data_IF_822233449090
#
_entry.id   IF_822233449090
#
_cell.length_a   1.000
_cell.length_b   1.000
_cell.length_c   1.000
_cell.angle_alpha   90.00
_cell.angle_beta   90.00
_cell.angle_gamma   90.00
#
_symmetry.space_group_name_H-M   'P 1'
#
loop_
_entity.id
_entity.type
_entity.pdbx_description
1 polymer ?
#
# COMPACT_ATOMS: atom_id res chain seq x y z
N UNK A 1 6.80 -34.87 13.07
CA UNK A 1 5.84 -33.43 12.09
C UNK A 1 5.44 -32.61 13.35
N UNK A 2 6.16 -31.33 12.70
CA UNK A 2 5.54 -29.75 13.35
C UNK A 2 4.01 -29.64 12.50
N UNK A 3 2.67 -30.05 12.99
CA UNK A 3 1.68 -29.35 12.29
C UNK A 3 1.46 -27.86 12.52
N UNK A 4 2.25 -26.95 12.87
CA UNK A 4 2.08 -25.93 12.64
C UNK A 4 4.06 -24.56 12.91
N UNK A 5 3.59 -24.03 11.98
CA UNK A 5 5.26 -22.99 11.84
C UNK A 5 5.11 -21.87 12.35
N UNK A 6 5.74 -21.46 13.32
CA UNK A 6 5.80 -20.06 13.35
C UNK A 6 6.52 -18.92 12.75
N UNK A 7 5.51 -18.23 11.57
CA UNK A 7 6.39 -17.48 10.77
C UNK A 7 6.22 -16.06 10.79
N UNK A 8 7.15 -14.66 10.82
CA UNK A 8 6.98 -13.93 10.79
C UNK A 8 8.15 -13.75 9.47
N UNK A 9 7.25 -13.15 8.35
CA UNK A 9 8.68 -12.70 6.90
C UNK A 9 8.37 -11.44 6.35
N UNK A 10 9.61 -11.47 6.16
CA UNK A 10 9.44 -9.80 5.15
C UNK A 10 9.15 -9.85 4.02
N UNK A 11 8.41 -10.84 3.50
CA UNK A 11 8.45 -11.14 2.18
C UNK A 11 6.97 -11.56 1.88
N UNK A 12 6.05 -10.96 1.43
CA UNK A 12 4.47 -11.35 0.91
C UNK A 12 4.55 -12.14 -0.16
N UNK A 13 3.65 -13.64 -0.30
CA UNK A 13 3.72 -14.35 -1.12
C UNK A 13 2.64 -13.94 -1.77
N UNK A 14 2.25 -13.74 -3.04
CA UNK A 14 0.97 -13.75 -3.69
C UNK A 14 0.83 -14.29 -5.25
N UNK A 15 -0.28 -15.54 -5.82
CA UNK A 15 -0.52 -16.15 -6.69
C UNK A 15 -0.64 -17.57 -6.29
N UNK A 16 -0.65 -17.81 -7.49
CA UNK A 16 -0.83 -19.13 -7.81
C UNK A 16 -0.11 -20.19 -9.14
N UNK A 17 0.24 -21.37 -8.49
CA UNK A 17 1.10 -22.37 -9.51
C UNK A 17 0.87 -23.51 -9.64
N UNK A 18 0.25 -24.09 -10.68
CA UNK A 18 0.17 -25.40 -10.71
C UNK A 18 1.13 -26.73 -11.29
N UNK A 19 1.81 -27.35 -10.53
CA UNK A 19 2.63 -28.09 -10.69
C UNK A 19 2.16 -29.39 -10.96
N UNK A 20 2.31 -30.25 -12.29
CA UNK A 20 1.70 -31.52 -12.83
C UNK A 20 2.21 -32.46 -11.67
N UNK A 21 3.17 -32.55 -10.88
CA UNK A 21 3.57 -33.53 -9.93
C UNK A 21 3.26 -33.38 -8.48
N UNK A 22 3.19 -31.86 -8.40
CA UNK A 22 2.93 -31.96 -6.77
C UNK A 22 1.65 -31.49 -6.49
N UNK A 23 0.85 -30.73 -7.33
CA UNK A 23 -0.36 -30.44 -6.92
C UNK A 23 -0.29 -28.65 -7.65
N UNK A 24 -1.35 -28.03 -6.66
CA UNK A 24 -1.15 -26.66 -7.17
C UNK A 24 -0.59 -26.05 -5.60
N UNK A 25 -0.31 -24.61 -5.79
CA UNK A 25 0.28 -23.92 -4.94
C UNK A 25 -0.38 -22.45 -4.75
N UNK A 26 -1.24 -22.07 -3.93
CA UNK A 26 -1.16 -21.06 -3.60
C UNK A 26 -1.45 -20.21 -2.17
N UNK A 27 -0.78 -19.20 -2.62
CA UNK A 27 -0.27 -18.40 -1.83
C UNK A 27 -0.85 -16.63 -1.98
N UNK A 28 -1.01 -16.15 -0.98
CA UNK A 28 -1.78 -14.95 -0.16
C UNK A 28 -1.20 -14.42 1.02
N UNK A 29 -1.49 -13.06 1.55
CA UNK A 29 -0.72 -12.91 2.94
C UNK A 29 -1.71 -11.54 3.24
N UNK A 30 -1.27 -11.24 4.74
CA UNK A 30 -1.99 -10.19 5.97
C UNK A 30 -0.73 -9.40 6.13
N UNK A 31 -1.26 -8.22 6.03
CA UNK A 31 0.28 -7.55 6.47
C UNK A 31 -0.44 -5.97 7.43
N UNK A 32 -0.06 -5.46 8.30
CA UNK A 32 -0.53 -4.21 9.24
C UNK A 32 0.39 -3.50 8.42
N UNK A 33 0.00 -2.43 8.14
CA UNK A 33 0.78 -0.49 8.29
C UNK A 33 1.53 0.00 8.86
N UNK A 34 2.26 0.38 8.93
CA UNK A 34 3.42 1.68 9.87
C UNK A 34 3.51 2.32 9.72
N UNK A 35 2.40 3.81 10.18
CA UNK A 35 2.72 5.33 10.33
C UNK A 35 4.29 4.95 10.99
N UNK A 36 4.58 6.30 10.62
CA UNK A 36 5.95 6.35 10.86
C UNK A 36 5.32 7.49 11.84
N UNK A 37 6.65 7.84 13.42
CA UNK A 37 5.81 8.22 14.61
C UNK A 37 5.80 9.75 14.76
N UNK A 38 4.37 9.92 15.32
CA UNK A 38 4.21 11.54 14.85
C UNK A 38 3.95 12.39 13.75
N UNK A 39 3.40 11.19 12.76
CA UNK A 39 3.14 11.46 11.15
C UNK A 39 2.50 12.83 11.42
N UNK A 40 2.59 13.94 10.60
CA UNK A 40 2.01 15.21 10.12
C UNK A 40 1.38 15.37 8.98
N UNK A 41 0.08 15.16 8.95
CA UNK A 41 -0.22 16.05 7.30
C UNK A 41 0.51 16.94 6.99
N UNK A 42 0.53 17.30 5.91
CA UNK A 42 1.05 18.84 5.81
C UNK A 42 -0.26 19.85 6.17
N UNK A 43 0.31 20.67 5.69
CA UNK A 43 -0.76 22.21 6.33
C UNK A 43 -1.21 22.99 4.99
N UNK A 44 -2.61 23.53 5.12
CA UNK A 44 -3.08 24.29 3.93
C UNK A 44 -2.55 25.61 4.10
N UNK A 45 -2.01 26.31 3.03
CA UNK A 45 -0.80 27.26 2.84
C UNK A 45 -1.55 28.82 4.05
N UNK A 46 -1.00 28.90 4.46
CA UNK A 46 -1.34 30.39 4.90
C UNK A 46 -0.71 31.24 4.52
N UNK A 47 -1.56 32.58 4.10
CA UNK A 47 -0.62 33.43 3.66
C UNK A 47 -0.31 34.74 4.36
N UNK A 48 -0.65 34.91 5.86
CA UNK A 48 -0.05 35.92 6.75
C UNK A 48 0.67 34.99 7.35
N UNK A 49 0.85 34.02 7.80
CA UNK A 49 1.93 33.35 8.32
C UNK A 49 2.82 33.16 7.27
N UNK A 50 3.19 32.28 6.02
CA UNK A 50 3.66 32.23 5.05
C UNK A 50 4.22 30.70 5.91
N UNK A 51 3.15 29.77 6.18
CA UNK A 51 3.46 28.64 6.48
C UNK A 51 2.31 27.53 5.87
N UNK A 52 2.52 26.13 5.41
CA UNK A 52 1.73 25.07 5.20
C UNK A 52 2.18 24.98 3.84
N UNK A 53 1.70 24.05 3.08
CA UNK A 53 2.46 24.22 1.57
C UNK A 53 1.29 23.66 0.84
N UNK A 54 -0.14 22.90 1.23
CA UNK A 54 -1.22 22.57 0.63
C UNK A 54 -1.91 23.66 -0.20
N UNK A 55 -2.59 23.65 -1.16
CA UNK A 55 -3.27 24.33 -1.43
C UNK A 55 -4.89 24.42 -1.54
N UNK A 56 -5.43 23.02 -0.95
CA UNK A 56 -6.63 23.38 -0.17
C UNK A 56 -6.58 21.80 0.61
N UNK A 57 -7.30 21.95 1.53
CA UNK A 57 -7.61 20.88 2.71
C UNK A 57 -8.38 19.62 2.16
N UNK A 58 -7.79 18.92 1.39
CA UNK A 58 -8.23 17.29 0.48
C UNK A 58 -7.15 17.75 -0.25
N UNK A 59 -7.39 16.04 -0.08
CA UNK A 59 -6.54 14.70 -0.75
C UNK A 59 -6.99 14.62 -2.32
N UNK A 60 -6.24 14.41 -3.25
CA UNK A 60 -6.32 14.46 -4.73
C UNK A 60 -6.70 12.86 -5.12
N UNK A 61 -6.14 12.62 -4.50
CA UNK A 61 -6.85 10.47 -4.40
C UNK A 61 -5.62 9.77 -3.38
N UNK A 62 -6.45 8.45 -3.04
CA UNK A 62 -5.23 7.65 -2.18
C UNK A 62 -5.23 6.68 -2.68
N UNK A 63 -4.39 5.48 -2.36
CA UNK A 63 -3.94 4.46 -3.02
C UNK A 63 -3.06 3.25 -2.16
N UNK A 64 -3.28 2.17 -2.69
CA UNK A 64 -2.55 1.03 -1.86
C UNK A 64 -1.48 0.92 -3.15
N UNK A 65 -0.02 0.36 -2.58
CA UNK A 65 0.75 0.17 -3.77
C UNK A 65 1.35 -1.32 -3.33
N UNK A 66 1.30 -2.73 -3.76
CA UNK A 66 1.62 -3.24 -3.65
C UNK A 66 3.17 -3.64 -4.79
N UNK A 67 4.79 -3.48 -3.96
CA UNK A 67 5.51 -3.57 -4.32
C UNK A 67 6.10 -4.76 -4.72
N UNK A 68 7.05 -5.34 -5.80
CA UNK A 68 7.62 -6.58 -5.75
C UNK A 68 8.79 -6.59 -6.45
N UNK A 69 9.91 -7.31 -6.24
CA UNK A 69 11.24 -7.34 -7.00
C UNK A 69 11.38 -8.17 -8.01
N UNK A 70 10.81 -9.67 -7.88
CA UNK A 70 10.70 -10.75 -8.54
C UNK A 70 9.79 -11.95 -8.51
N UNK A 71 9.44 -12.33 -8.89
CA UNK A 71 8.58 -13.45 -9.28
C UNK A 71 8.92 -15.03 -9.54
N UNK A 72 8.06 -16.18 -9.43
CA UNK A 72 8.09 -17.40 -9.66
C UNK A 72 7.15 -17.38 -10.70
N UNK A 73 7.87 -18.62 -11.51
CA UNK A 73 6.70 -18.79 -13.06
C UNK A 73 6.78 -17.80 -13.98
N UNK A 74 5.81 -17.70 -14.87
CA UNK A 74 6.05 -17.59 -16.17
C UNK A 74 5.23 -15.68 -16.13
N UNK A 75 6.00 -14.69 -16.22
CA UNK A 75 5.91 -13.34 -16.46
C UNK A 75 4.85 -12.47 -17.11
N UNK A 76 4.23 -13.51 -17.89
CA UNK A 76 3.46 -12.49 -19.00
C UNK A 76 1.71 -13.64 -18.95
N UNK A 77 1.42 -14.54 -17.71
CA UNK A 77 0.89 -14.92 -17.38
C UNK A 77 -0.07 -13.60 -16.94
N UNK A 78 -2.04 -13.83 -17.44
CA UNK A 78 -2.89 -12.77 -17.11
C UNK A 78 -2.98 -13.25 -15.61
N UNK A 79 -2.83 -12.41 -14.41
CA UNK A 79 -3.31 -12.91 -13.56
C UNK A 79 -4.32 -11.74 -12.49
N UNK A 80 -4.79 -11.71 -11.61
CA UNK A 80 -5.58 -10.96 -11.22
C UNK A 80 -5.19 -11.11 -9.40
N UNK A 81 -4.95 -9.66 -8.46
CA UNK A 81 -5.31 -9.46 -7.55
C UNK A 81 -6.66 -8.52 -6.97
N UNK A 82 -6.55 -9.30 -5.70
CA UNK A 82 -7.49 -8.38 -4.58
C UNK A 82 -7.30 -8.39 -3.32
N UNK A 83 -7.35 -6.52 -2.95
CA UNK A 83 -7.21 -6.31 -1.87
C UNK A 83 -8.46 -5.98 -0.76
N UNK A 84 -7.86 -6.52 0.58
CA UNK A 84 -9.29 -6.42 1.38
C UNK A 84 -8.63 -5.66 2.46
N UNK A 85 -9.92 -4.66 2.99
CA UNK A 85 -9.51 -4.26 4.49
C UNK A 85 -9.37 -5.26 5.77
N UNK A 86 -8.43 -5.40 6.82
CA UNK A 86 -8.57 -5.87 7.27
C UNK A 86 -9.84 -5.31 8.51
N UNK A 87 -10.87 -5.94 8.82
CA UNK A 87 -11.38 -6.06 10.50
C UNK A 87 -11.10 -5.85 11.47
N UNK A 88 -10.59 -7.34 11.38
CA UNK A 88 -9.77 -7.31 12.81
C UNK A 88 -8.39 -7.20 13.10
N UNK A 89 -7.52 -7.25 14.15
CA UNK A 89 -6.15 -7.00 14.13
C UNK A 89 -5.44 -7.81 13.74
N UNK A 90 -3.96 -8.14 13.45
CA UNK A 90 -3.25 -9.58 13.43
C UNK A 90 -2.77 -9.27 15.09
N UNK A 91 -2.89 -10.75 15.80
CA UNK A 91 -2.32 -11.03 16.45
C UNK A 91 -0.93 -11.17 16.42
N UNK A 92 -0.30 -10.82 17.55
CA UNK A 92 1.31 -11.03 17.08
C UNK A 92 2.18 -12.01 17.13
N UNK A 93 1.62 -13.27 17.66
CA UNK A 93 2.18 -14.40 17.71
C UNK A 93 1.52 -15.71 17.33
N UNK A 94 1.09 -15.57 15.87
CA UNK A 94 0.36 -16.57 15.72
C UNK A 94 0.64 -17.45 14.54
N UNK A 95 0.80 -18.94 14.38
CA UNK A 95 0.93 -19.74 13.62
C UNK A 95 0.53 -19.09 12.29
N UNK A 96 1.69 -20.02 11.33
CA UNK A 96 1.05 -19.51 9.53
C UNK A 96 -0.56 -20.81 9.02
N UNK A 97 -1.04 -21.48 9.73
CA UNK A 97 -2.14 -22.17 9.52
C UNK A 97 -3.50 -21.64 10.13
N UNK A 98 -3.14 -19.96 10.12
CA UNK A 98 -4.59 -19.35 10.08
C UNK A 98 -5.36 -19.24 8.76
N UNK A 99 -6.79 -18.70 9.20
CA UNK A 99 -7.86 -18.63 8.21
C UNK A 99 -8.06 -16.81 8.29
N UNK A 100 -7.41 -16.79 7.11
CA UNK A 100 -7.53 -15.48 6.61
C UNK A 100 -8.78 -14.71 6.90
N UNK A 101 -10.12 -15.41 6.69
CA UNK A 101 -11.60 -14.98 6.96
C UNK A 101 -11.50 -14.44 8.11
N UNK A 102 -10.98 -15.10 9.33
CA UNK A 102 -11.03 -14.65 10.78
C UNK A 102 -10.95 -12.95 10.81
N UNK A 103 -10.00 -12.48 9.91
CA UNK A 103 -9.64 -10.90 9.83
C UNK A 103 -10.28 -10.28 8.62
N UNK A 104 -10.26 -10.65 7.72
CA UNK A 104 -11.07 -9.84 6.81
C UNK A 104 -12.58 -9.87 6.37
N UNK A 105 -13.36 -10.81 6.95
CA UNK A 105 -14.62 -11.22 7.03
C UNK A 105 -15.26 -10.79 8.48
N UNK A 106 -16.46 -9.90 8.75
CA UNK A 106 -16.97 -9.54 10.14
C UNK A 106 -18.57 -9.54 9.60
N UNK A 107 -19.39 -10.69 10.79
CA UNK A 107 -20.86 -10.25 10.23
C UNK A 107 -21.23 -10.80 8.99
N UNK A 108 -20.00 -11.85 8.29
CA UNK A 108 -20.47 -11.89 6.86
C UNK A 108 -19.81 -11.21 6.15
N UNK A 109 -19.67 -10.42 6.49
CA UNK A 109 -19.33 -9.14 4.85
C UNK A 109 -17.65 -8.37 5.24
N UNK A 110 -17.17 -8.43 3.73
CA UNK A 110 -15.89 -7.99 3.30
C UNK A 110 -15.78 -6.46 3.12
N UNK A 111 -14.93 -5.88 3.05
CA UNK A 111 -14.47 -4.23 2.48
C UNK A 111 -13.60 -4.99 1.50
N UNK A 112 -14.20 -4.69 0.38
CA UNK A 112 -12.77 -4.47 -0.91
C UNK A 112 -12.15 -3.22 -1.20
N UNK A 113 -10.82 -3.73 -1.26
CA UNK A 113 -10.20 -2.13 -1.51
C UNK A 113 -10.37 -2.02 -3.15
N UNK A 114 -10.28 -3.29 -3.55
CA UNK A 114 -10.01 -3.06 -5.04
C UNK A 114 -9.35 -4.70 -5.85
N UNK A 115 -9.60 -4.54 -6.96
CA UNK A 115 -9.10 -5.68 -7.96
C UNK A 115 -8.23 -5.74 -8.80
N UNK A 116 -7.15 -5.86 -9.58
CA UNK A 116 -6.49 -5.37 -10.24
C UNK A 116 -5.93 -6.00 -11.50
N UNK A 117 -5.67 -6.94 -12.54
CA UNK A 117 -5.11 -7.49 -13.46
C UNK A 117 -4.13 -6.85 -13.61
N UNK A 118 -3.12 -8.44 -13.69
CA UNK A 118 -1.77 -7.69 -13.83
C UNK A 118 -0.94 -8.86 -14.48
N UNK A 119 0.71 -8.68 -15.15
CA UNK A 119 1.29 -9.63 -15.51
C UNK A 119 2.49 -9.02 -14.68
N UNK A 120 3.08 -10.12 -14.48
CA UNK A 120 4.61 -10.04 -13.50
C UNK A 120 5.51 -9.19 -14.16
N UNK A 121 5.44 -9.44 -15.56
CA UNK A 121 6.41 -8.34 -17.00
C UNK A 121 5.45 -7.27 -16.79
N UNK A 122 5.52 -5.88 -16.67
CA UNK A 122 4.33 -4.59 -16.96
C UNK A 122 4.91 -4.27 -18.12
N UNK A 123 4.29 -5.12 -19.24
CA UNK A 123 4.67 -4.52 -21.13
C UNK A 123 4.23 -3.28 -21.54
N UNK A 124 3.51 -2.90 -20.87
CA UNK A 124 3.45 -1.00 -20.65
C UNK A 124 4.46 0.12 -20.44
N UNK A 125 5.30 -0.68 -19.59
CA UNK A 125 6.76 0.12 -18.87
C UNK A 125 7.86 -0.09 -20.13
N UNK A 126 8.48 0.61 -20.65
CA UNK A 126 9.43 0.46 -21.56
C UNK A 126 10.65 0.60 -20.75
N UNK A 127 11.77 -0.60 -21.76
CA UNK A 127 13.35 -0.36 -21.46
C UNK A 127 13.85 0.50 -20.47
N UNK A 128 13.22 1.94 -21.40
CA UNK A 128 14.38 3.01 -20.62
C UNK A 128 13.86 3.66 -19.45
N UNK A 129 12.27 3.58 -19.18
CA UNK A 129 11.35 3.58 -17.76
C UNK A 129 11.93 2.88 -16.43
N UNK A 130 12.28 1.29 -17.03
CA UNK A 130 12.63 0.65 -16.74
C UNK A 130 13.80 0.16 -15.83
N UNK A 131 14.61 0.68 -16.96
CA UNK A 131 16.36 1.22 -16.03
C UNK A 131 16.60 2.63 -16.12
N UNK A 132 15.49 3.50 -15.64
CA UNK A 132 15.81 5.25 -15.52
C UNK A 132 16.13 4.86 -14.48
N UNK A 133 17.26 5.76 -13.82
CA UNK A 133 17.92 6.49 -12.97
C UNK A 133 17.77 7.53 -12.47
N UNK A 134 17.89 8.54 -11.05
CA UNK A 134 17.90 9.62 -10.73
C UNK A 134 19.07 10.28 -10.88
N UNK A 135 19.85 11.30 -10.58
CA UNK A 135 20.86 12.19 -10.30
C UNK A 135 21.57 11.25 -9.32
N UNK A 136 21.84 10.11 -8.57
CA UNK A 136 22.02 9.36 -8.04
C UNK A 136 23.16 7.92 -8.20
N UNK A 137 22.15 7.89 -9.40
CA UNK A 137 22.42 6.53 -9.83
C UNK A 137 21.44 5.37 -9.28
N UNK A 138 20.72 5.89 -8.34
CA UNK A 138 19.65 4.90 -7.86
C UNK A 138 18.25 4.66 -8.96
N UNK A 139 17.85 3.56 -8.81
CA UNK A 139 16.85 2.95 -9.84
C UNK A 139 15.43 4.01 -9.52
N UNK A 140 14.40 4.37 -10.31
CA UNK A 140 13.36 5.25 -10.05
C UNK A 140 11.93 4.61 -10.51
N UNK A 141 12.67 3.15 -11.30
CA UNK A 141 11.11 2.35 -11.48
C UNK A 141 11.69 1.05 -10.60
N UNK A 142 10.21 1.14 -9.59
CA UNK A 142 9.81 -0.16 -9.18
C UNK A 142 8.53 -1.11 -9.34
N UNK A 143 8.63 -2.40 -9.63
CA UNK A 143 7.55 -2.85 -10.24
C UNK A 143 6.65 -2.88 -9.01
N UNK A 144 5.14 -2.65 -9.21
CA UNK A 144 4.13 -2.54 -9.08
C UNK A 144 2.87 -2.84 -9.11
N UNK A 145 2.32 -2.88 -8.42
CA UNK A 145 0.51 -2.87 -8.56
C UNK A 145 -0.31 -2.42 -8.00
N UNK A 146 -1.42 -0.95 -8.37
CA UNK A 146 -1.80 -0.18 -7.41
C UNK A 146 -3.38 -0.01 -7.25
N UNK A 147 -3.47 -0.02 -5.96
CA UNK A 147 -5.54 -0.41 -6.06
C UNK A 147 -5.50 0.85 -5.49
N UNK A 148 -6.75 1.72 -6.50
CA UNK A 148 -6.96 3.26 -6.15
C UNK A 148 -8.26 3.20 -5.23
N UNK A 149 -8.30 3.62 -3.72
CA UNK A 149 -9.19 3.52 -2.98
C UNK A 149 -9.95 4.13 -2.68
N UNK A 150 -10.87 4.88 -2.20
CA UNK A 150 -12.34 5.85 -2.09
C UNK A 150 -11.45 7.09 -1.29
N UNK A 151 -11.08 8.22 -2.10
CA UNK A 151 -10.16 9.33 -1.44
C UNK A 151 -11.22 9.73 0.34
N UNK A 152 -12.50 9.80 0.14
CA UNK A 152 -13.64 10.53 1.11
C UNK A 152 -13.32 9.81 2.46
N UNK A 153 -13.67 8.56 2.18
CA UNK A 153 -13.03 7.19 3.31
C UNK A 153 -11.78 7.56 3.54
N UNK A 154 -10.62 7.15 2.80
CA UNK A 154 -9.03 6.77 3.61
C UNK A 154 -8.39 8.69 3.26
N UNK A 155 -8.63 9.27 2.71
CA UNK A 155 -8.12 10.64 2.31
C UNK A 155 -8.85 11.76 3.31
N UNK A 156 -9.67 12.51 3.02
CA UNK A 156 -10.37 13.50 3.44
C UNK A 156 -11.18 13.58 4.61
N UNK A 157 -11.37 11.96 5.06
CA UNK A 157 -11.73 11.70 6.78
C UNK A 157 -10.68 11.34 7.04
N UNK A 158 -9.43 11.10 6.84
CA UNK A 158 -8.29 10.59 7.34
C UNK A 158 -7.44 12.56 7.86
N UNK A 159 -7.79 13.30 6.74
CA UNK A 159 -7.28 14.53 7.25
C UNK A 159 -8.15 15.50 8.28
N UNK A 160 -8.92 15.24 8.37
CA UNK A 160 -10.03 15.28 9.49
C UNK A 160 -10.25 14.81 11.26
N UNK A 161 -9.60 13.48 10.43
CA UNK A 161 -9.14 12.85 12.30
C UNK A 161 -7.56 13.61 12.75
N UNK A 162 -6.78 13.92 11.75
CA UNK A 162 -5.59 14.28 11.66
C UNK A 162 -5.68 15.71 13.26
N UNK A 163 -6.84 15.98 13.01
CA UNK A 163 -7.37 17.28 13.43
C UNK A 163 -7.82 17.13 14.77
N UNK A 164 -8.98 16.27 14.89
CA UNK A 164 -9.97 15.56 15.87
C UNK A 164 -9.32 14.82 17.12
N UNK A 165 -8.60 13.74 16.23
CA UNK A 165 -8.03 12.45 16.82
C UNK A 165 -6.25 12.47 16.55
N UNK A 166 -5.75 13.23 16.63
CA UNK A 166 -4.46 13.32 16.19
C UNK A 166 -3.41 12.02 16.85
N UNK A 167 -3.87 11.28 17.81
CA UNK A 167 -3.34 9.78 18.46
C UNK A 167 -3.02 8.71 17.46
N UNK A 168 -4.35 8.92 16.33
CA UNK A 168 -4.05 8.00 14.99
C UNK A 168 -3.14 7.52 14.19
N UNK A 169 -2.00 8.85 14.49
CA UNK A 169 -1.16 9.18 13.76
C UNK A 169 0.29 9.32 14.55
N UNK A 170 -0.22 8.74 15.93
CA UNK A 170 1.22 9.35 16.82
C UNK A 170 2.36 8.19 16.76
N UNK A 171 1.92 7.07 16.46
CA UNK A 171 2.52 5.78 16.20
C UNK A 171 1.50 4.90 15.33
N UNK A 172 2.34 3.41 15.30
CA UNK A 172 1.92 2.19 14.82
C UNK A 172 0.34 1.50 15.26
N UNK A 173 0.45 1.76 16.42
CA UNK A 173 -0.33 1.38 17.30
C UNK A 173 -1.72 2.00 17.48
N UNK A 174 -1.57 3.30 17.26
CA UNK A 174 -2.52 4.61 16.80
C UNK A 174 -3.38 4.24 15.22
N UNK A 175 -2.47 4.21 14.44
CA UNK A 175 -2.69 4.39 13.06
C UNK A 175 -3.37 2.72 13.08
N UNK A 176 -3.18 1.49 13.58
CA UNK A 176 -3.72 0.50 13.48
C UNK A 176 -5.38 0.26 14.11
N UNK A 177 -5.86 1.39 14.72
CA UNK A 177 -6.93 1.48 15.53
C UNK A 177 -7.75 2.24 14.03
N UNK A 178 -7.09 2.91 13.26
CA UNK A 178 -7.87 3.39 12.54
C UNK A 178 -7.69 2.43 10.70
N UNK A 179 -7.07 1.97 11.18
CA UNK A 179 -6.51 1.22 9.72
C UNK A 179 -5.91 -0.33 10.10
N UNK A 180 -6.72 -1.77 10.15
CA UNK A 180 -5.97 -2.41 10.88
C UNK A 180 -4.94 -3.36 9.92
N UNK A 181 -4.97 -2.59 8.44
CA UNK A 181 -4.42 -3.55 7.68
C UNK A 181 -4.83 -4.29 6.42
N UNK A 182 -4.56 -5.70 5.70
CA UNK A 182 -5.00 -5.35 4.19
C UNK A 182 -4.41 -6.78 4.26
N UNK A 183 -5.77 -7.85 3.74
CA UNK A 183 -5.32 -8.70 3.14
C UNK A 183 -5.12 -8.95 1.93
N UNK A 184 -3.87 -9.58 1.03
CA UNK A 184 -3.65 -9.62 -0.59
C UNK A 184 -3.35 -11.00 -0.77
N UNK A 185 -4.64 -11.38 -1.89
CA UNK A 185 -4.54 -12.52 -2.39
C UNK A 185 -4.86 -12.44 -3.94
N UNK A 186 -4.49 -13.93 -4.74
CA UNK A 186 -4.82 -14.30 -5.83
C UNK A 186 -6.64 -14.70 -6.27
N UNK A 187 -7.13 -13.76 -7.08
CA UNK A 187 -8.35 -14.26 -7.45
C UNK A 187 -8.15 -15.22 -8.70
N UNK A 188 -7.72 -14.69 -9.31
CA UNK A 188 -7.34 -15.12 -10.84
C UNK A 188 -5.93 -15.33 -12.01
N UNK A 189 -5.88 -16.63 -12.36
CA UNK A 189 -4.37 -16.78 -12.51
C UNK A 189 -3.63 -17.80 -12.35
N UNK A 190 -2.86 -18.32 -12.58
CA UNK A 190 -2.27 -19.76 -12.46
C UNK A 190 -0.71 -19.80 -13.23
N UNK A 191 0.59 -20.24 -12.61
CA UNK A 191 1.67 -20.03 -12.88
C UNK A 191 2.75 -18.93 -12.65
N UNK A 192 2.04 -18.44 -11.42
CA UNK A 192 2.82 -17.00 -11.67
C UNK A 192 2.65 -16.66 -9.93
N UNK A 193 3.82 -16.38 -8.96
CA UNK A 193 3.80 -15.93 -7.80
C UNK A 193 4.86 -15.11 -7.49
N UNK A 194 4.19 -13.38 -7.15
CA UNK A 194 4.87 -12.55 -6.82
C UNK A 194 5.76 -12.57 -5.28
N UNK A 195 6.94 -12.09 -5.61
CA UNK A 195 7.44 -11.83 -4.21
C UNK A 195 7.44 -10.40 -3.84
N UNK A 196 6.07 -9.80 -2.77
CA UNK A 196 5.68 -8.43 -2.67
C UNK A 196 6.87 -7.87 -1.22
N UNK A 197 7.62 -7.26 -1.99
CA UNK A 197 8.60 -6.54 -0.80
C UNK A 197 7.78 -5.58 0.24
N UNK A 198 6.69 -4.62 -0.36
CA UNK A 198 6.64 -3.99 0.52
C UNK A 198 5.04 -3.42 0.10
N UNK A 199 4.45 -3.08 0.81
CA UNK A 199 2.85 -2.65 0.30
C UNK A 199 2.86 -0.90 1.37
N UNK A 200 2.53 0.01 0.43
CA UNK A 200 2.58 1.51 0.85
C UNK A 200 1.05 1.55 0.72
N UNK A 201 0.23 2.95 1.60
CA UNK A 201 -0.05 3.43 1.39
C UNK A 201 -0.03 4.96 1.52
N UNK A 202 -0.71 5.22 0.04
CA UNK A 202 0.13 6.28 -0.41
C UNK A 202 -1.56 7.57 -0.63
N UNK A 203 -1.11 9.18 -0.22
CA UNK A 203 -2.14 10.14 -0.71
C UNK A 203 -0.93 11.02 -1.66
N UNK A 204 -2.00 11.54 -2.45
CA UNK A 204 -1.78 12.38 -3.74
C UNK A 204 -2.23 14.07 -2.88
N UNK A 205 -1.36 15.30 -3.03
CA UNK A 205 -1.46 16.37 -2.85
C UNK A 205 -1.43 17.28 -3.92
N UNK A 206 -2.33 18.43 -4.12
CA UNK A 206 -2.12 19.33 -4.67
C UNK A 206 -1.17 20.41 -4.11
N UNK A 207 -0.07 20.80 -4.17
CA UNK A 207 1.11 21.48 -3.34
C UNK A 207 1.41 22.81 -3.92
N UNK A 208 1.71 23.86 -2.96
CA UNK A 208 2.55 24.81 -3.61
C UNK A 208 4.15 24.80 -3.46
N UNK A 209 4.58 25.05 -4.45
CA UNK A 209 6.14 25.15 -4.48
C UNK A 209 6.71 27.17 -3.68
N UNK A 210 7.43 26.72 -3.16
CA UNK A 210 7.38 28.22 -1.96
C UNK A 210 8.87 28.27 -2.29
N UNK A 211 9.23 29.93 -2.64
CA UNK A 211 10.00 30.41 -2.66
C UNK A 211 10.97 29.95 -1.45
N UNK A 212 12.08 29.60 -1.75
CA UNK A 212 12.81 29.47 -0.37
C UNK A 212 13.48 30.42 0.44
N UNK A 213 13.14 31.88 0.55
CA UNK A 213 13.71 33.20 1.07
C UNK A 213 12.99 32.94 1.59
N UNK A 214 11.77 33.79 1.08
CA UNK A 214 10.41 34.35 0.86
C UNK A 214 8.89 33.67 0.82
N UNK A 215 8.70 32.45 1.28
CA UNK A 215 7.89 31.47 1.90
C UNK A 215 6.76 31.95 0.66
N UNK A 216 6.75 32.51 -0.12
CA UNK A 216 5.81 33.13 -1.70
C UNK A 216 5.61 31.79 -2.22
N UNK A 217 4.11 31.30 -2.55
CA UNK A 217 4.44 30.39 -3.71
C UNK A 217 4.65 30.79 -5.25
N UNK A 218 5.00 30.24 -5.86
CA UNK A 218 5.15 30.53 -7.27
C UNK A 218 4.77 29.38 -8.00
N UNK A 219 4.34 28.27 -7.64
CA UNK A 219 3.63 27.44 -8.78
C UNK A 219 2.61 26.48 -7.60
N UNK A 220 1.67 25.91 -8.37
CA UNK A 220 1.47 24.57 -7.75
C UNK A 220 2.02 23.17 -8.13
N UNK A 221 1.88 22.38 -7.82
CA UNK A 221 2.32 20.81 -8.35
C UNK A 221 2.06 19.82 -7.26
N UNK A 222 1.55 18.98 -8.03
CA UNK A 222 0.89 17.65 -7.56
C UNK A 222 2.13 16.81 -6.83
N UNK A 223 1.71 16.06 -5.73
CA UNK A 223 2.68 15.25 -5.16
C UNK A 223 2.38 14.38 -4.50
N UNK A 224 2.83 12.71 -3.66
CA UNK A 224 2.42 11.57 -2.96
C UNK A 224 3.44 11.24 -1.87
N UNK A 225 2.72 11.42 -1.19
CA UNK A 225 3.49 10.51 0.07
C UNK A 225 2.88 9.25 0.48
N UNK A 226 3.74 8.52 1.13
CA UNK A 226 3.63 7.20 1.52
C UNK A 226 3.54 7.66 3.51
N UNK A 227 1.98 7.43 3.73
CA UNK A 227 1.64 7.38 4.75
C UNK A 227 1.58 6.36 6.03
N UNK A 228 1.98 5.81 5.72
CA UNK A 228 2.03 4.22 6.06
C UNK A 228 2.79 3.09 5.35
N UNK A 229 3.24 1.81 5.88
CA UNK A 229 4.43 1.18 4.62
C UNK A 229 4.31 0.01 5.83
N UNK A 230 4.60 -1.31 5.13
CA UNK A 230 5.24 -2.52 5.97
C UNK A 230 5.83 -2.85 6.32
#
# INVERSE_FOLDING_TARGET
>A
LADSVFAKTSTGYVGRFTDPDFGYYEASFLTELNCIDNFKFPEVYDKEKKTGILTKNEVEGVRLVVFYSTWFGDSLNACRMSAYELQEPLERNRYTNIDPKEYYIKDGSSILLGRRAYTAYDTSVTDEERNATDSYGNKTYYPSITFTLDKEKYGNKWLEYAKTNPEYFENSEGFSKLFKGVYIKSDYGDGTILYVDRVDLQMKYEFYVLNDTTNIPYKAHDGTDSIATT
#
